data_IF_627912696352
#
_entry.id   IF_627912696352
#
_cell.length_a   1.000
_cell.length_b   1.000
_cell.length_c   1.000
_cell.angle_alpha   90.00
_cell.angle_beta   90.00
_cell.angle_gamma   90.00
#
_symmetry.space_group_name_H-M   'P 1'
#
loop_
_entity.id
_entity.type
_entity.pdbx_description
1 polymer ?
#
# COMPACT_ATOMS: atom_id res chain seq x y z
N UNK A 1 -33.11 71.79 -44.90
CA UNK A 1 -33.46 72.10 -44.25
C UNK A 1 -32.31 72.29 -42.85
N UNK A 2 -32.30 73.84 -42.48
CA UNK A 2 -31.37 74.18 -42.17
C UNK A 2 -31.55 73.98 -40.42
N UNK A 3 -30.52 73.25 -39.79
CA UNK A 3 -30.22 73.44 -38.44
C UNK A 3 -28.58 74.18 -38.23
N UNK A 4 -29.43 75.42 -37.29
CA UNK A 4 -28.64 76.06 -36.79
C UNK A 4 -27.19 75.49 -36.11
N UNK A 5 -26.23 75.60 -36.12
CA UNK A 5 -24.66 75.65 -35.43
C UNK A 5 -24.68 75.75 -34.22
N UNK A 6 -25.39 76.67 -33.61
CA UNK A 6 -25.44 76.99 -32.08
C UNK A 6 -25.99 75.99 -31.12
N UNK A 7 -26.51 74.76 -31.58
CA UNK A 7 -27.18 73.95 -30.51
C UNK A 7 -25.95 72.80 -30.40
N UNK A 8 -25.18 72.21 -31.39
CA UNK A 8 -24.17 71.08 -31.57
C UNK A 8 -23.00 71.53 -30.44
N UNK A 9 -22.31 72.99 -30.66
CA UNK A 9 -21.41 73.01 -29.81
C UNK A 9 -21.17 72.63 -28.39
N UNK A 10 -22.22 73.29 -27.39
CA UNK A 10 -22.75 72.87 -26.51
C UNK A 10 -22.88 71.17 -25.52
N UNK A 11 -23.39 70.48 -26.60
CA UNK A 11 -23.55 68.74 -26.55
C UNK A 11 -22.17 68.33 -27.01
N UNK A 12 -21.24 68.92 -27.56
CA UNK A 12 -19.86 68.03 -28.22
C UNK A 12 -19.08 68.41 -26.86
N UNK A 13 -18.88 69.29 -26.11
CA UNK A 13 -17.89 69.46 -25.03
C UNK A 13 -18.68 69.07 -23.97
N UNK A 14 -19.68 68.77 -23.50
CA UNK A 14 -20.24 68.15 -22.55
C UNK A 14 -19.68 66.36 -22.90
N UNK A 15 -19.71 66.28 -24.05
CA UNK A 15 -19.79 64.87 -23.96
C UNK A 15 -18.29 64.54 -24.00
N UNK A 16 -17.15 65.39 -25.02
CA UNK A 16 -15.50 65.42 -24.94
C UNK A 16 -15.12 65.37 -23.42
N UNK A 17 -15.81 66.09 -22.06
CA UNK A 17 -15.51 65.99 -21.05
C UNK A 17 -15.66 64.49 -20.36
N UNK A 18 -16.72 63.92 -20.64
CA UNK A 18 -17.44 62.48 -19.86
C UNK A 18 -16.68 61.68 -20.66
N UNK A 19 -15.90 61.49 -21.75
CA UNK A 19 -15.39 60.38 -22.50
C UNK A 19 -13.73 60.36 -22.14
N UNK A 20 -13.19 61.89 -21.31
CA UNK A 20 -11.82 62.10 -21.18
C UNK A 20 -11.99 61.30 -19.57
N UNK A 21 -12.89 62.13 -18.65
CA UNK A 21 -12.43 61.22 -17.28
C UNK A 21 -12.71 59.75 -17.22
N UNK A 22 -14.03 59.14 -18.02
CA UNK A 22 -13.41 57.67 -18.32
C UNK A 22 -12.06 57.12 -18.84
N UNK A 23 -11.79 57.81 -19.83
CA UNK A 23 -10.68 56.99 -20.32
C UNK A 23 -9.24 57.27 -18.99
N UNK A 24 -8.72 58.32 -18.31
CA UNK A 24 -7.94 58.38 -17.51
C UNK A 24 -8.52 57.53 -16.09
N UNK A 25 -9.44 57.60 -15.72
CA UNK A 25 -9.97 56.63 -14.52
C UNK A 25 -9.95 55.18 -15.14
N UNK A 26 -9.97 54.75 -16.53
CA UNK A 26 -9.52 53.45 -16.89
C UNK A 26 -8.21 52.62 -17.44
N UNK A 27 -7.28 54.14 -17.89
CA UNK A 27 -5.76 53.84 -17.61
C UNK A 27 -5.52 53.69 -16.69
N UNK A 28 -5.82 54.38 -15.57
CA UNK A 28 -5.15 54.29 -14.01
C UNK A 28 -5.52 52.78 -14.01
N UNK A 29 -6.47 52.38 -13.89
CA UNK A 29 -7.19 51.28 -13.10
C UNK A 29 -6.38 49.92 -13.95
N UNK A 30 -6.16 50.06 -15.30
CA UNK A 30 -5.69 48.97 -16.09
C UNK A 30 -4.06 49.06 -15.64
N UNK A 31 -3.22 49.76 -15.36
CA UNK A 31 -2.01 50.45 -15.04
C UNK A 31 -2.38 49.72 -13.28
N UNK A 32 -2.89 50.11 -11.90
CA UNK A 32 -2.92 49.42 -11.19
C UNK A 32 -3.27 48.16 -11.04
N UNK A 33 -4.38 47.41 -12.47
CA UNK A 33 -4.18 45.76 -12.20
C UNK A 33 -3.04 44.95 -12.76
N UNK A 34 -2.46 46.22 -14.05
CA UNK A 34 -1.13 45.67 -14.22
C UNK A 34 0.05 45.41 -13.45
N UNK A 35 0.64 46.49 -12.15
CA UNK A 35 0.99 46.62 -10.81
C UNK A 35 0.54 45.25 -10.18
N UNK A 36 -0.67 45.05 -9.83
CA UNK A 36 -1.24 44.05 -8.79
C UNK A 36 -0.73 42.91 -9.40
N UNK A 37 -0.73 42.68 -11.00
CA UNK A 37 -0.58 41.26 -11.97
C UNK A 37 1.14 40.87 -11.33
N UNK A 38 1.87 41.68 -11.97
CA UNK A 38 3.52 41.91 -11.28
C UNK A 38 3.82 41.50 -9.70
N UNK A 39 2.63 42.21 -9.27
CA UNK A 39 3.35 41.20 -7.57
C UNK A 39 3.34 40.45 -7.20
N UNK A 40 1.77 40.03 -8.07
CA UNK A 40 1.24 38.42 -8.14
C UNK A 40 2.26 37.52 -8.55
N UNK A 41 2.87 37.38 -9.93
CA UNK A 41 3.95 37.34 -10.38
C UNK A 41 5.00 36.82 -9.66
N UNK A 42 5.29 37.95 -8.69
CA UNK A 42 6.71 37.99 -8.39
C UNK A 42 6.57 37.39 -6.60
N UNK A 43 5.68 37.51 -6.32
CA UNK A 43 5.17 36.52 -4.93
C UNK A 43 4.67 35.35 -5.25
N UNK A 44 4.39 35.01 -6.49
CA UNK A 44 4.32 33.24 -6.90
C UNK A 44 5.67 32.98 -7.25
N UNK A 45 6.65 33.91 -7.74
CA UNK A 45 7.60 32.80 -8.07
C UNK A 45 8.80 33.35 -6.35
N UNK A 46 8.74 33.62 -5.66
CA UNK A 46 8.99 33.44 -4.69
C UNK A 46 8.56 32.55 -3.60
N UNK A 47 7.20 32.28 -3.61
CA UNK A 47 6.33 31.28 -3.00
C UNK A 47 7.45 29.79 -3.11
N UNK A 48 7.07 29.99 -5.24
CA UNK A 48 7.57 28.64 -5.54
C UNK A 48 9.65 28.93 -5.34
N UNK A 49 10.36 29.23 -5.11
CA UNK A 49 11.53 29.16 -4.70
C UNK A 49 11.69 29.04 -3.18
N UNK A 50 10.56 29.26 -2.07
CA UNK A 50 10.77 28.56 -0.75
C UNK A 50 10.45 27.08 -1.05
N UNK A 51 9.04 27.05 -1.82
CA UNK A 51 8.94 25.32 -2.00
C UNK A 51 10.13 24.56 -2.45
N UNK A 52 10.29 24.73 -3.30
CA UNK A 52 11.65 24.15 -2.97
C UNK A 52 12.92 23.76 -2.61
N UNK A 53 13.10 24.94 -1.70
CA UNK A 53 14.15 24.98 -0.57
C UNK A 53 13.50 24.20 0.30
N UNK A 54 12.30 24.46 0.53
CA UNK A 54 11.28 23.49 1.54
C UNK A 54 11.56 21.79 1.49
N UNK A 55 11.50 21.36 -0.08
CA UNK A 55 11.40 19.80 -0.66
C UNK A 55 13.04 19.58 -0.04
N UNK A 56 13.79 20.53 -1.04
CA UNK A 56 15.57 19.78 -0.57
C UNK A 56 15.71 19.97 1.00
N UNK A 57 15.15 20.38 1.60
CA UNK A 57 14.94 20.08 2.82
C UNK A 57 14.83 18.93 3.49
N UNK A 58 13.25 18.74 3.22
CA UNK A 58 12.76 17.28 3.64
C UNK A 58 13.11 16.13 3.22
N UNK A 59 13.74 16.34 1.71
CA UNK A 59 14.56 15.14 1.02
C UNK A 59 15.77 14.87 2.12
N UNK A 60 16.27 15.90 2.15
CA UNK A 60 17.65 16.14 2.99
C UNK A 60 17.35 15.25 4.61
N UNK A 61 16.49 15.67 5.66
CA UNK A 61 16.11 15.02 6.51
C UNK A 61 15.60 13.38 6.20
N UNK A 62 15.00 13.43 5.10
CA UNK A 62 14.84 11.72 4.58
C UNK A 62 16.15 10.86 4.44
N UNK A 63 17.05 11.26 3.97
CA UNK A 63 18.41 10.56 4.22
C UNK A 63 19.00 10.37 5.41
N UNK A 64 18.95 11.86 6.43
CA UNK A 64 19.39 11.93 7.36
C UNK A 64 19.09 11.03 8.07
N UNK A 65 17.89 10.91 8.58
CA UNK A 65 17.01 9.65 9.36
C UNK A 65 17.29 8.31 8.53
N UNK A 66 17.05 7.70 7.42
CA UNK A 66 17.43 6.82 6.88
C UNK A 66 19.54 6.25 7.07
N UNK A 67 19.74 7.12 6.85
CA UNK A 67 21.32 7.08 7.34
C UNK A 67 21.54 6.69 8.90
N UNK A 68 20.62 7.10 9.97
CA UNK A 68 21.06 6.65 11.44
C UNK A 68 20.04 5.87 12.17
N UNK A 69 19.11 5.63 11.51
CA UNK A 69 18.05 4.89 11.85
C UNK A 69 17.40 3.71 11.10
N UNK A 70 17.22 3.68 9.72
CA UNK A 70 16.49 2.90 8.75
C UNK A 70 17.13 2.43 8.26
N UNK A 71 18.66 2.14 7.98
CA UNK A 71 19.25 1.42 6.94
C UNK A 71 19.37 -0.31 7.72
N UNK A 72 19.24 -1.36 7.44
CA UNK A 72 20.29 -2.31 7.34
C UNK A 72 21.48 -2.59 7.35
N UNK A 73 22.18 -3.39 8.48
CA UNK A 73 23.34 -3.68 8.13
C UNK A 73 24.01 -3.92 6.70
N UNK A 74 24.98 -2.91 6.19
CA UNK A 74 25.81 -3.60 5.26
C UNK A 74 27.02 -4.94 5.51
N UNK A 75 27.30 -5.70 4.76
CA UNK A 75 27.88 -6.47 4.38
C UNK A 75 28.74 -6.22 3.50
N UNK A 76 30.28 -7.23 4.05
CA UNK A 76 31.40 -6.76 3.62
C UNK A 76 31.35 -6.82 2.33
N UNK A 77 31.42 -5.78 1.25
CA UNK A 77 31.30 -5.52 -0.57
C UNK A 77 30.10 -5.14 -0.83
N UNK A 78 29.37 -4.86 0.14
CA UNK A 78 28.20 -4.46 -0.20
C UNK A 78 28.27 -2.61 -0.56
N UNK A 79 27.67 -2.09 -1.66
CA UNK A 79 27.76 -0.62 -2.04
C UNK A 79 26.37 -0.36 -1.47
N UNK A 80 26.23 0.76 -0.57
CA UNK A 80 24.87 1.56 -0.77
C UNK A 80 25.10 3.12 -1.54
N UNK A 81 23.43 2.43 -1.93
CA UNK A 81 23.42 3.66 -3.16
C UNK A 81 21.98 4.37 -2.30
N UNK A 82 22.46 5.61 -2.36
CA UNK A 82 21.23 6.74 -2.04
C UNK A 82 21.17 7.76 -2.53
N UNK A 83 19.64 7.66 -2.73
CA UNK A 83 18.48 8.58 -3.75
C UNK A 83 17.95 9.44 -2.86
N UNK A 84 17.41 10.24 -3.32
CA UNK A 84 16.58 11.67 -2.25
C UNK A 84 15.85 11.31 -1.42
N UNK A 85 15.02 10.30 -1.33
CA UNK A 85 14.11 9.82 -0.73
C UNK A 85 14.26 8.02 -0.37
N UNK A 86 14.73 7.48 -0.71
CA UNK A 86 14.67 5.96 -0.53
C UNK A 86 16.71 5.90 -0.70
N UNK A 87 16.67 4.19 -0.31
CA UNK A 87 18.22 4.01 -0.27
C UNK A 87 18.06 2.42 -0.83
N UNK A 88 19.11 1.93 -1.14
CA UNK A 88 19.34 0.16 -1.38
C UNK A 88 20.59 -0.34 -1.67
N UNK A 89 20.79 -1.18 -1.74
CA UNK A 89 21.68 -2.13 -1.80
C UNK A 89 21.33 -3.01 -3.05
N UNK A 90 21.98 -3.00 -4.40
CA UNK A 90 22.26 -3.58 -5.42
C UNK A 90 22.57 -5.03 -5.41
N UNK A 91 22.00 -6.10 -5.85
CA UNK A 91 22.19 -7.68 -5.78
C UNK A 91 22.74 -7.60 -7.45
N UNK A 92 23.65 -7.48 -7.67
CA UNK A 92 24.36 -7.71 -9.23
C UNK A 92 24.15 -9.32 -9.89
N UNK A 93 24.23 -10.35 -9.26
CA UNK A 93 24.40 -11.54 -9.41
C UNK A 93 22.22 -11.86 -9.58
N UNK A 94 21.80 -11.28 -8.81
CA UNK A 94 20.22 -11.84 -8.95
C UNK A 94 19.83 -10.27 -9.92
N UNK A 95 20.26 -9.24 -10.13
CA UNK A 95 19.75 -8.17 -10.34
C UNK A 95 18.70 -7.35 -9.88
N UNK A 96 18.44 -7.75 -9.05
CA UNK A 96 17.68 -6.64 -7.90
C UNK A 96 18.26 -6.43 -6.74
N UNK A 97 17.25 -5.31 -6.20
CA UNK A 97 18.11 -4.64 -5.09
C UNK A 97 17.73 -6.08 -4.32
N UNK A 98 18.70 -6.06 -2.94
CA UNK A 98 18.89 -7.03 -1.77
C UNK A 98 17.94 -6.44 -0.40
N UNK A 99 17.67 -4.92 -1.03
CA UNK A 99 16.89 -4.45 -0.12
C UNK A 99 17.05 -2.85 -0.06
N UNK A 100 15.19 -2.54 -0.31
CA UNK A 100 15.17 -1.15 -0.59
C UNK A 100 14.34 -0.33 0.76
N UNK A 101 15.09 0.83 1.67
CA UNK A 101 14.85 1.67 2.47
C UNK A 101 13.94 2.51 2.02
N UNK A 102 13.18 3.14 2.58
CA UNK A 102 12.57 4.48 2.52
C UNK A 102 11.31 5.08 3.60
N UNK A 103 11.02 6.21 3.83
CA UNK A 103 10.22 7.12 5.10
C UNK A 103 8.92 7.54 4.24
N UNK A 104 7.83 6.99 4.81
CA UNK A 104 6.24 6.92 4.22
C UNK A 104 5.94 8.11 5.11
N UNK A 105 5.78 9.61 5.24
CA UNK A 105 5.24 10.17 6.12
C UNK A 105 4.21 10.87 5.58
N UNK A 106 3.50 12.00 6.63
CA UNK A 106 2.52 12.38 6.07
C UNK A 106 2.42 13.51 5.32
N UNK A 107 3.03 13.93 4.25
CA UNK A 107 3.23 14.79 2.94
C UNK A 107 2.24 13.58 1.84
N UNK A 108 2.37 12.02 1.70
CA UNK A 108 1.39 11.85 0.97
C UNK A 108 -0.01 12.01 0.78
N UNK A 109 -0.65 12.82 1.66
CA UNK A 109 -1.92 13.32 2.20
C UNK A 109 -2.42 14.46 1.17
N UNK A 110 -0.79 15.43 0.86
CA UNK A 110 -1.22 16.32 -0.07
C UNK A 110 -0.62 15.95 -1.44
N UNK A 111 -0.02 14.98 -1.72
CA UNK A 111 0.54 14.26 -2.97
C UNK A 111 -0.06 14.34 -4.07
N UNK A 112 0.59 14.90 -4.79
CA UNK A 112 -0.81 15.31 -6.08
C UNK A 112 -0.32 15.24 -7.63
N UNK A 113 0.99 14.37 -7.30
CA UNK A 113 2.00 13.94 -8.27
C UNK A 113 2.03 13.09 -9.29
N UNK A 114 1.73 12.96 -10.69
CA UNK A 114 0.79 11.77 -11.68
C UNK A 114 1.81 11.02 -11.66
N UNK A 115 1.61 9.97 -11.23
CA UNK A 115 2.55 8.55 -12.05
C UNK A 115 2.90 9.02 -13.40
N UNK A 116 4.44 8.72 -13.71
CA UNK A 116 5.35 8.96 -14.55
C UNK A 116 5.40 7.95 -15.56
N UNK A 117 5.41 6.84 -15.11
CA UNK A 117 5.82 5.68 -15.77
C UNK A 117 6.83 5.86 -16.03
N UNK A 118 8.21 6.55 -16.07
CA UNK A 118 9.25 6.76 -16.77
C UNK A 118 10.59 5.96 -16.42
N UNK A 119 9.93 4.61 -16.35
CA UNK A 119 10.79 3.34 -15.76
C UNK A 119 12.89 3.42 -16.66
N UNK A 120 13.62 3.68 -16.40
CA UNK A 120 14.81 3.89 -16.46
C UNK A 120 16.30 2.97 -16.01
N UNK A 121 17.44 3.21 -16.36
CA UNK A 121 18.47 2.66 -15.76
C UNK A 121 18.82 3.67 -14.54
N UNK A 122 19.54 3.04 -13.63
CA UNK A 122 19.99 3.43 -12.75
C UNK A 122 21.63 3.99 -12.66
N UNK A 123 21.77 5.40 -12.76
CA UNK A 123 23.49 5.58 -13.33
C UNK A 123 24.49 5.57 -12.00
N UNK A 124 23.38 5.31 -11.11
CA UNK A 124 24.53 5.55 -9.84
C UNK A 124 24.74 3.64 -9.47
N UNK A 125 24.03 2.80 -10.06
CA UNK A 125 24.36 1.48 -10.24
C UNK A 125 25.39 1.34 -11.26
N UNK A 126 26.85 1.41 -10.60
CA UNK A 126 27.90 1.46 -11.87
C UNK A 126 28.06 0.19 -13.02
N UNK A 127 27.65 -1.29 -12.27
CA UNK A 127 27.37 -2.28 -12.81
C UNK A 127 26.15 -2.22 -13.89
N UNK A 128 26.01 -1.46 -13.93
CA UNK A 128 24.52 -1.70 -14.80
C UNK A 128 23.09 -2.22 -13.78
N UNK A 129 22.24 -2.01 -14.55
CA UNK A 129 20.65 -2.52 -13.31
C UNK A 129 20.19 -3.37 -14.86
N UNK A 130 19.04 -4.01 -14.30
CA UNK A 130 17.92 -4.76 -15.50
C UNK A 130 17.46 -3.43 -16.48
N UNK A 131 17.02 -3.81 -17.68
CA UNK A 131 16.45 -2.33 -18.66
C UNK A 131 15.11 -3.44 -18.97
N UNK A 132 14.46 -2.65 -19.62
CA UNK A 132 12.65 -2.64 -20.52
C UNK A 132 12.63 -3.89 -21.18
N UNK A 133 14.04 -4.82 -21.58
CA UNK A 133 14.24 -5.83 -22.62
C UNK A 133 14.00 -6.72 -21.44
N UNK A 134 14.39 -6.60 -20.09
CA UNK A 134 14.38 -7.76 -19.40
C UNK A 134 12.89 -7.95 -18.95
N UNK A 135 11.84 -7.18 -18.83
CA UNK A 135 10.66 -7.77 -18.32
C UNK A 135 9.29 -7.82 -20.01
N UNK A 136 9.84 -6.96 -21.11
CA UNK A 136 8.95 -6.95 -21.91
C UNK A 136 9.47 -7.11 -23.03
N UNK A 137 9.00 -7.77 -24.47
CA UNK A 137 9.03 -7.33 -25.63
C UNK A 137 7.90 -6.16 -26.06
N UNK A 138 8.27 -5.28 -27.37
CA UNK A 138 7.42 -4.45 -27.90
C UNK A 138 7.35 -4.50 -29.26
N UNK A 139 6.53 -5.41 -29.72
CA UNK A 139 6.40 -5.71 -31.24
C UNK A 139 5.60 -4.07 -31.88
N UNK A 140 6.06 -3.53 -33.12
CA UNK A 140 5.58 -2.65 -33.62
C UNK A 140 4.13 -3.67 -34.65
N UNK A 141 3.36 -3.19 -34.70
CA UNK A 141 2.08 -4.70 -35.60
C UNK A 141 1.68 -2.98 -37.11
N UNK A 142 1.56 -4.06 -37.56
CA UNK A 142 1.34 -3.26 -39.33
C UNK A 142 0.39 -2.38 -39.60
N UNK A 143 -0.27 -1.87 -38.18
CA UNK A 143 -1.47 -1.11 -38.04
C UNK A 143 -0.67 0.13 -37.14
N UNK A 144 0.39 -0.18 -36.95
CA UNK A 144 1.07 1.27 -36.35
C UNK A 144 1.07 0.74 -35.05
N UNK A 145 0.39 -0.11 -34.52
CA UNK A 145 0.12 -0.36 -32.59
C UNK A 145 1.38 -0.93 -32.87
N UNK A 146 1.19 -1.61 -30.86
CA UNK A 146 2.29 -2.18 -30.34
C UNK A 146 1.62 -3.21 -29.54
N UNK A 147 2.15 -4.38 -29.73
CA UNK A 147 2.29 -5.48 -29.15
C UNK A 147 3.06 -5.58 -27.87
N UNK A 148 2.61 -5.99 -26.84
CA UNK A 148 3.52 -6.16 -25.37
C UNK A 148 3.30 -7.63 -25.01
N UNK A 149 4.43 -8.05 -24.88
CA UNK A 149 4.75 -9.61 -23.98
C UNK A 149 5.43 -9.44 -22.67
N UNK A 150 4.75 -9.11 -21.70
CA UNK A 150 5.32 -9.34 -20.34
C UNK A 150 6.28 -10.10 -19.71
N UNK A 151 5.97 -11.22 -20.78
CA UNK A 151 6.90 -12.24 -19.73
C UNK A 151 6.57 -13.17 -19.02
N UNK A 152 5.15 -12.74 -18.78
CA UNK A 152 4.58 -12.73 -17.33
C UNK A 152 4.75 -12.03 -15.87
N UNK A 153 5.53 -11.19 -16.21
CA UNK A 153 5.41 -10.07 -14.92
C UNK A 153 5.57 -9.15 -15.06
N UNK A 154 4.67 -8.14 -14.12
CA UNK A 154 5.15 -6.56 -13.83
C UNK A 154 6.51 -6.41 -13.71
N UNK A 155 6.92 -4.94 -13.93
CA UNK A 155 7.83 -4.32 -13.18
C UNK A 155 7.23 -3.51 -11.29
N UNK A 156 7.23 -4.62 -10.78
CA UNK A 156 7.04 -4.18 -9.55
C UNK A 156 8.15 -3.79 -8.35
N UNK A 157 7.20 -2.56 -7.89
CA UNK A 157 8.06 -1.41 -7.33
C UNK A 157 8.58 -2.17 -5.76
N UNK A 158 9.84 -2.25 -5.29
CA UNK A 158 10.13 -1.96 -3.58
C UNK A 158 9.33 -0.57 -3.25
N UNK A 159 10.44 0.21 -3.44
CA UNK A 159 9.70 1.97 -2.47
C UNK A 159 8.80 2.42 -3.63
N UNK A 160 7.60 1.88 -3.58
CA UNK A 160 6.35 2.19 -4.49
C UNK A 160 6.42 3.62 -4.98
N UNK A 161 5.94 4.12 -6.01
CA UNK A 161 5.60 5.49 -6.37
C UNK A 161 4.89 6.25 -6.04
N UNK A 162 3.69 5.48 -5.37
CA UNK A 162 2.58 6.22 -4.36
C UNK A 162 3.33 6.87 -3.14
N UNK A 163 4.14 6.44 -2.52
CA UNK A 163 4.93 6.76 -1.61
C UNK A 163 5.19 8.36 -1.86
N UNK A 164 5.58 8.64 -2.96
CA UNK A 164 6.55 9.71 -3.37
C UNK A 164 5.59 10.72 -3.74
N UNK A 165 4.29 10.92 -4.09
CA UNK A 165 3.80 11.84 -4.53
C UNK A 165 3.82 13.35 -4.32
N UNK A 166 4.38 13.35 -3.31
CA UNK A 166 4.62 15.16 -2.68
C UNK A 166 5.94 15.10 -3.05
N UNK A 167 6.85 14.77 -4.02
CA UNK A 167 7.80 15.40 -4.37
C UNK A 167 7.99 14.21 -6.32
N UNK A 168 8.30 15.33 -7.20
CA UNK A 168 8.51 15.14 -8.63
C UNK A 168 9.57 13.88 -8.53
N UNK A 169 11.32 14.21 -8.07
CA UNK A 169 12.35 13.72 -7.77
C UNK A 169 11.64 12.45 -7.21
N UNK A 170 11.78 12.32 -5.79
CA UNK A 170 11.55 11.11 -5.36
C UNK A 170 10.50 10.12 -6.16
N UNK A 171 9.40 10.61 -6.63
CA UNK A 171 8.45 9.85 -7.55
C UNK A 171 9.42 9.55 -8.85
N UNK A 172 10.07 10.25 -9.46
CA UNK A 172 10.66 10.19 -10.90
C UNK A 172 11.89 8.84 -10.44
N UNK A 173 12.40 8.83 -9.57
CA UNK A 173 13.94 8.01 -8.92
C UNK A 173 13.02 6.69 -8.39
N UNK A 174 11.92 6.93 -7.72
CA UNK A 174 11.04 5.54 -7.99
C UNK A 174 10.97 4.30 -8.76
N UNK A 175 11.18 4.76 -10.40
CA UNK A 175 10.66 4.18 -11.64
C UNK A 175 12.37 4.21 -12.41
N UNK A 176 13.50 3.98 -11.59
CA UNK A 176 14.88 3.00 -11.57
C UNK A 176 14.57 2.13 -11.65
N UNK A 177 15.12 1.36 -12.46
CA UNK A 177 15.30 -0.20 -12.34
C UNK A 177 16.23 -1.29 -11.23
N UNK A 178 17.05 -0.38 -10.67
CA UNK A 178 17.56 -1.11 -9.46
C UNK A 178 16.26 -0.78 -8.46
N UNK A 179 15.14 -0.32 -8.33
CA UNK A 179 13.84 -0.26 -7.33
C UNK A 179 12.71 -1.46 -8.08
N UNK A 180 13.11 -2.40 -8.78
CA UNK A 180 12.20 -2.77 -9.70
C UNK A 180 12.24 -4.39 -9.12
N UNK A 181 11.89 -5.17 -9.32
CA UNK A 181 11.91 -6.98 -9.12
C UNK A 181 10.93 -7.37 -10.03
N UNK A 182 10.82 -8.41 -10.59
CA UNK A 182 9.68 -9.70 -11.50
C UNK A 182 8.48 -10.00 -10.08
N UNK A 183 7.62 -9.02 -10.56
CA UNK A 183 6.12 -9.78 -9.69
C UNK A 183 4.85 -10.14 -10.83
N UNK A 184 4.41 -11.44 -10.37
CA UNK A 184 3.47 -11.36 -10.90
C UNK A 184 1.80 -10.85 -10.86
N UNK A 185 1.72 -10.58 -11.73
CA UNK A 185 0.20 -9.51 -12.56
C UNK A 185 -1.00 -8.97 -10.33
N UNK A 186 -0.73 -10.43 -10.62
CA UNK A 186 -2.21 -10.60 -8.87
C UNK A 186 -1.37 -10.38 -7.80
N UNK A 187 0.01 -10.64 -7.85
CA UNK A 187 0.75 -10.59 -6.65
C UNK A 187 0.98 -8.38 -6.65
N UNK A 188 1.38 -7.84 -7.78
CA UNK A 188 1.73 -7.11 -7.49
C UNK A 188 0.44 -5.92 -7.43
N UNK A 189 -0.50 -6.03 -7.82
CA UNK A 189 -1.76 -5.12 -8.81
C UNK A 189 -2.65 -5.32 -7.65
N UNK A 190 -2.53 -6.75 -6.86
CA UNK A 190 -3.89 -6.66 -5.78
C UNK A 190 -3.29 -7.14 -4.41
N UNK A 191 -2.59 -8.24 -4.12
CA UNK A 191 -1.89 -8.13 -2.77
C UNK A 191 -0.71 -7.60 -2.30
N UNK A 192 0.10 -7.11 -3.04
CA UNK A 192 0.97 -6.25 -2.66
C UNK A 192 0.28 -4.78 -2.53
N UNK A 193 -0.01 -4.40 -3.13
CA UNK A 193 -0.85 -2.81 -3.62
C UNK A 193 -1.99 -3.04 -2.16
N UNK A 194 -2.23 -4.20 -1.77
CA UNK A 194 -3.59 -4.01 -0.40
C UNK A 194 -2.38 -3.57 0.80
N UNK A 195 -1.09 -4.24 0.56
CA UNK A 195 0.19 -4.50 1.85
C UNK A 195 0.75 -2.79 2.28
N UNK A 196 0.74 -2.03 0.61
CA UNK A 196 1.24 -0.70 0.55
C UNK A 196 -0.06 0.34 1.03
N UNK A 197 -1.36 -0.25 0.62
CA UNK A 197 -2.43 0.97 0.69
C UNK A 197 -2.42 0.66 2.42
N UNK A 198 -2.36 -0.39 3.25
CA UNK A 198 -2.24 -0.30 4.88
C UNK A 198 -1.25 0.37 5.35
N UNK A 199 -0.19 0.10 5.05
CA UNK A 199 0.74 1.27 5.53
C UNK A 199 0.57 2.60 5.51
N UNK A 200 0.37 2.96 4.06
CA UNK A 200 -0.59 4.26 3.79
C UNK A 200 -1.54 5.04 4.46
N UNK A 201 -2.37 4.23 4.33
CA UNK A 201 -3.70 4.25 5.23
C UNK A 201 -3.24 4.48 6.73
N UNK A 202 -2.32 3.72 7.34
CA UNK A 202 -1.84 3.95 8.54
C UNK A 202 -0.83 4.97 9.36
N UNK A 203 -0.42 5.86 8.13
CA UNK A 203 0.22 6.92 8.08
C UNK A 203 -0.83 8.07 8.14
N UNK A 204 -1.59 7.86 7.29
CA UNK A 204 -2.60 8.99 7.34
C UNK A 204 -3.76 8.76 8.51
N UNK A 205 -3.48 7.78 9.23
CA UNK A 205 -4.57 8.37 10.89
C UNK A 205 -3.71 8.62 11.67
N UNK A 206 -2.03 8.85 11.72
CA UNK A 206 -1.15 8.75 12.43
C UNK A 206 -0.01 9.81 11.81
N UNK A 207 -0.74 11.33 11.50
CA UNK A 207 -0.13 12.18 11.71
C UNK A 207 1.15 12.98 11.95
N UNK A 208 1.42 12.37 12.94
CA UNK A 208 3.34 12.81 13.66
C UNK A 208 4.38 11.37 13.17
N UNK A 209 3.49 10.45 12.22
CA UNK A 209 4.00 9.48 12.13
C UNK A 209 4.92 9.14 11.31
N UNK A 210 6.40 8.90 11.56
CA UNK A 210 7.41 8.80 10.57
C UNK A 210 7.31 6.95 10.00
N UNK A 211 7.32 6.58 8.96
CA UNK A 211 7.09 5.26 9.05
C UNK A 211 8.29 4.70 8.12
N UNK A 212 9.01 4.38 8.58
CA UNK A 212 10.32 3.29 8.28
C UNK A 212 10.11 2.04 7.79
N UNK A 213 10.27 2.21 6.45
CA UNK A 213 9.97 0.93 5.30
C UNK A 213 11.15 0.47 4.74
N UNK A 214 11.43 -0.56 4.79
CA UNK A 214 12.42 -1.69 4.17
C UNK A 214 11.68 -2.85 3.40
N UNK A 215 12.12 -3.02 1.88
CA UNK A 215 11.22 -4.09 0.95
C UNK A 215 12.36 -4.30 0.51
N UNK A 216 12.19 -5.96 0.29
CA UNK A 216 12.87 -6.79 -0.47
C UNK A 216 12.32 -7.82 -1.01
N UNK A 217 13.04 -8.26 -1.89
CA UNK A 217 12.68 -9.51 -2.38
C UNK A 217 13.31 -10.71 -1.56
N UNK A 218 12.89 -11.87 -1.51
CA UNK A 218 13.55 -13.25 -0.63
C UNK A 218 14.89 -13.89 -2.51
N UNK A 219 15.89 -13.36 -1.82
CA UNK A 219 16.97 -13.46 -2.83
C UNK A 219 17.93 -14.94 -2.45
N UNK A 220 17.94 -16.14 -3.23
CA UNK A 220 18.75 -17.30 -3.16
C UNK A 220 19.46 -17.78 -4.05
N UNK A 221 20.10 -18.38 -4.27
CA UNK A 221 21.39 -18.67 -5.55
C UNK A 221 20.25 -19.44 -6.85
N UNK A 222 18.81 -20.50 -6.34
CA UNK A 222 18.73 -20.87 -7.22
C UNK A 222 17.50 -20.78 -7.50
N UNK A 223 17.09 -19.53 -7.76
CA UNK A 223 16.05 -18.79 -8.01
C UNK A 223 15.92 -19.33 -9.76
N UNK A 224 14.84 -19.43 -10.30
CA UNK A 224 14.42 -19.19 -11.45
C UNK A 224 15.02 -17.71 -12.07
N UNK A 225 15.01 -17.49 -13.79
CA UNK A 225 15.36 -16.38 -13.49
C UNK A 225 14.41 -16.23 -15.36
N UNK A 226 14.40 -14.42 -15.40
CA UNK A 226 13.48 -14.36 -16.89
C UNK A 226 14.17 -14.83 -17.91
N UNK A 227 13.95 -15.69 -18.41
CA UNK A 227 14.66 -16.61 -19.64
C UNK A 227 14.29 -15.95 -20.58
N UNK A 228 13.89 -14.84 -21.15
CA UNK A 228 13.49 -13.97 -22.61
C UNK A 228 14.45 -12.69 -22.14
N UNK A 229 14.33 -12.21 -21.00
CA UNK A 229 14.96 -10.75 -20.46
C UNK A 229 16.81 -11.17 -20.35
N UNK A 230 17.11 -10.55 -21.21
CA UNK A 230 18.37 -9.59 -21.66
C UNK A 230 19.92 -10.00 -20.55
N UNK A 231 19.38 -9.59 -19.20
CA UNK A 231 20.34 -9.78 -17.92
C UNK A 231 19.90 -10.74 -17.07
N UNK A 232 18.94 -11.63 -17.75
CA UNK A 232 18.00 -13.15 -16.90
C UNK A 232 18.26 -12.53 -15.59
N UNK A 233 17.26 -11.42 -15.39
CA UNK A 233 17.10 -11.06 -13.64
C UNK A 233 16.33 -12.22 -13.11
N UNK A 234 16.51 -12.14 -11.72
CA UNK A 234 15.98 -13.37 -10.70
C UNK A 234 14.50 -13.51 -10.52
N UNK A 235 13.53 -13.73 -10.42
CA UNK A 235 12.53 -14.10 -10.04
C UNK A 235 12.22 -14.59 -8.94
N UNK A 236 12.10 -14.00 -8.13
CA UNK A 236 12.18 -14.10 -6.46
C UNK A 236 10.74 -14.83 -6.25
N UNK A 237 11.06 -16.08 -5.43
CA UNK A 237 9.42 -16.88 -5.29
C UNK A 237 8.53 -16.31 -3.75
N UNK A 238 9.05 -14.79 -3.12
CA UNK A 238 8.24 -14.50 -2.08
C UNK A 238 9.67 -12.91 -2.19
N UNK A 239 8.50 -12.02 -1.73
CA UNK A 239 8.87 -10.34 -0.83
C UNK A 239 8.84 -10.36 0.44
N UNK A 240 9.06 -9.71 1.01
CA UNK A 240 9.10 -8.99 2.17
C UNK A 240 8.53 -7.52 2.53
N UNK A 241 8.49 -6.93 3.10
CA UNK A 241 8.22 -5.40 3.41
C UNK A 241 8.04 -6.01 5.26
N UNK A 242 9.18 -4.48 5.93
CA UNK A 242 9.09 -4.47 6.91
C UNK A 242 8.80 -2.73 7.11
N UNK A 243 7.83 -2.66 8.63
CA UNK A 243 7.60 -0.79 8.73
C UNK A 243 7.62 -0.91 10.24
N UNK A 244 8.12 0.38 10.90
CA UNK A 244 8.65 0.69 11.82
C UNK A 244 8.33 2.09 12.23
N UNK A 245 7.51 2.66 13.10
CA UNK A 245 7.28 3.60 13.58
C UNK A 245 8.09 3.37 15.45
N UNK A 246 8.98 4.19 14.68
CA UNK A 246 9.85 4.68 16.39
C UNK A 246 8.83 5.70 17.27
N UNK A 247 8.07 6.59 17.05
CA UNK A 247 7.55 7.34 18.17
C UNK A 247 6.50 6.22 18.95
N UNK A 248 6.26 5.40 18.41
CA UNK A 248 5.34 4.39 19.35
C UNK A 248 5.75 2.60 19.58
N UNK A 249 7.19 2.68 19.53
CA UNK A 249 8.18 1.87 19.21
C UNK A 249 7.35 0.51 19.21
N UNK A 250 6.96 0.58 17.63
CA UNK A 250 6.16 -0.93 17.21
C UNK A 250 7.23 -1.06 15.71
N UNK A 251 6.89 -2.54 15.32
CA UNK A 251 7.32 -2.81 13.97
C UNK A 251 6.74 -4.16 14.40
N UNK A 252 6.80 -4.08 12.68
CA UNK A 252 6.08 -5.67 11.92
C UNK A 252 6.65 -5.82 10.95
N UNK A 253 6.92 -6.84 10.61
CA UNK A 253 7.28 -7.47 8.80
C UNK A 253 5.92 -8.40 8.14
N UNK A 254 6.01 -8.89 6.94
CA UNK A 254 5.13 -9.38 6.45
C UNK A 254 6.36 -10.26 4.96
N UNK A 255 6.19 -11.45 4.76
CA UNK A 255 6.57 -12.16 4.09
C UNK A 255 5.30 -12.62 3.20
N UNK A 256 5.17 -12.75 2.07
CA UNK A 256 3.97 -12.86 0.67
C UNK A 256 4.57 -13.61 -0.42
N UNK A 257 4.13 -14.80 -0.68
CA UNK A 257 4.49 -15.19 -1.70
C UNK A 257 4.47 -14.48 -2.85
N UNK A 258 5.09 -14.51 -4.25
CA UNK A 258 5.02 -13.69 -5.32
C UNK A 258 4.36 -14.84 -6.55
N UNK A 259 3.07 -14.20 -6.12
CA UNK A 259 1.51 -15.06 -6.04
C UNK A 259 0.27 -14.31 -5.67
N UNK A 260 -0.53 -14.55 -6.13
CA UNK A 260 -2.26 -13.96 -5.41
C UNK A 260 -2.15 -14.64 -3.99
N UNK A 261 -2.54 -13.86 -3.04
CA UNK A 261 -2.33 -14.13 -1.68
C UNK A 261 -3.64 -15.03 -1.47
N UNK A 262 -3.60 -16.21 -0.99
CA UNK A 262 -4.63 -17.00 -0.89
C UNK A 262 -5.76 -16.62 0.41
N UNK A 263 -5.34 -15.35 1.22
CA UNK A 263 -5.61 -15.17 2.91
C UNK A 263 -5.85 -13.59 2.38
N UNK A 264 -6.22 -12.85 3.38
CA UNK A 264 -5.76 -11.62 3.54
C UNK A 264 -4.21 -11.29 4.46
N UNK A 265 -4.18 -10.19 4.08
CA UNK A 265 -2.83 -9.75 4.08
C UNK A 265 -1.99 -9.77 5.31
N UNK A 266 -2.54 -9.57 6.64
CA UNK A 266 -2.52 -9.83 8.24
C UNK A 266 -1.77 -11.29 8.29
N UNK A 267 -2.31 -12.31 7.70
CA UNK A 267 -2.08 -13.12 7.67
C UNK A 267 -0.48 -13.41 7.37
N UNK A 268 0.28 -12.58 6.51
CA UNK A 268 1.58 -12.62 6.34
C UNK A 268 2.47 -12.38 6.67
N UNK A 269 1.55 -11.70 8.11
CA UNK A 269 2.80 -10.98 9.24
C UNK A 269 3.29 -11.95 10.01
N UNK A 270 5.08 -11.34 10.41
CA UNK A 270 5.83 -11.99 10.90
C UNK A 270 6.76 -10.91 11.34
N UNK A 271 7.85 -11.23 12.29
CA UNK A 271 8.48 -10.73 12.98
C UNK A 271 9.19 -10.69 12.34
N UNK A 272 10.34 -9.21 12.60
CA UNK A 272 11.46 -8.77 12.09
C UNK A 272 12.82 -9.80 12.57
N UNK A 273 12.88 -10.25 13.53
CA UNK A 273 13.61 -11.30 13.92
C UNK A 273 13.49 -12.83 13.24
N UNK A 274 12.18 -12.72 12.71
CA UNK A 274 12.33 -14.19 11.51
C UNK A 274 12.83 -13.90 10.50
N UNK A 275 12.71 -12.51 9.81
CA UNK A 275 13.38 -12.08 8.99
C UNK A 275 14.83 -12.02 9.09
N UNK A 276 15.58 -11.40 9.76
CA UNK A 276 16.48 -11.45 10.10
C UNK A 276 17.35 -12.92 9.84
N UNK A 277 16.29 -14.13 10.89
CA UNK A 277 17.07 -15.05 10.53
C UNK A 277 16.87 -16.13 9.39
N UNK A 278 15.90 -15.29 8.72
CA UNK A 278 15.66 -16.26 7.33
C UNK A 278 17.34 -15.11 6.24
N UNK A 279 17.17 -14.38 6.28
CA UNK A 279 17.38 -13.65 5.27
C UNK A 279 19.33 -13.25 6.11
N UNK A 280 19.89 -13.48 7.05
CA UNK A 280 20.74 -13.11 7.55
C UNK A 280 21.62 -11.51 7.43
N UNK A 281 20.20 -10.54 7.23
CA UNK A 281 20.58 -8.96 7.75
C UNK A 281 19.70 -8.83 8.85
N UNK A 282 20.55 -8.18 9.83
CA UNK A 282 20.46 -7.09 10.82
C UNK A 282 19.62 -5.82 10.05
N UNK A 283 18.86 -6.16 10.61
CA UNK A 283 17.79 -4.61 10.11
C UNK A 283 17.90 -3.83 11.05
N UNK A 284 17.87 -2.34 10.70
CA UNK A 284 17.83 -0.90 12.00
C UNK A 284 18.57 -1.14 12.72
N UNK A 285 19.60 -1.64 12.52
CA UNK A 285 20.84 -1.59 13.78
C UNK A 285 21.70 -1.19 14.27
N UNK A 286 21.14 0.57 13.60
CA UNK A 286 22.27 1.27 14.97
C UNK A 286 20.90 1.69 15.59
N UNK A 287 19.85 1.38 15.93
CA UNK A 287 18.79 1.65 16.72
C UNK A 287 19.29 0.99 17.99
N UNK A 288 19.28 1.63 19.28
CA UNK A 288 19.64 1.06 20.69
C UNK A 288 19.22 -0.44 20.66
N UNK A 289 20.02 -1.24 21.45
CA UNK A 289 19.41 -2.89 21.43
C UNK A 289 18.21 -3.77 22.07
N UNK A 290 17.85 -2.01 23.22
CA UNK A 290 16.49 -3.05 24.14
C UNK A 290 15.40 -2.04 22.85
N UNK A 291 15.79 -0.86 21.89
CA UNK A 291 14.46 -0.64 21.49
C UNK A 291 14.54 -2.02 20.28
N UNK A 292 15.28 -2.17 19.13
CA UNK A 292 15.77 -3.51 18.49
C UNK A 292 14.78 -4.73 19.30
N UNK A 293 15.59 -5.38 20.33
CA UNK A 293 14.28 -6.25 20.31
C UNK A 293 12.89 -6.00 20.85
N UNK A 294 12.67 -4.87 21.41
CA UNK A 294 11.39 -4.15 21.11
C UNK A 294 10.36 -4.55 20.53
N UNK A 295 10.93 -3.74 18.88
CA UNK A 295 10.01 -4.09 17.88
C UNK A 295 10.68 -4.98 17.52
N UNK A 296 11.66 -5.70 17.39
CA UNK A 296 11.78 -7.28 16.38
C UNK A 296 11.16 -8.18 16.49
N UNK A 297 10.48 -8.09 18.30
CA UNK A 297 10.12 -9.68 18.56
C UNK A 297 8.42 -9.71 18.08
N UNK A 298 8.33 -8.13 18.22
CA UNK A 298 6.46 -7.87 17.46
C UNK A 298 5.86 -8.60 16.40
N UNK A 299 4.96 -8.81 16.19
CA UNK A 299 4.19 -9.51 15.14
C UNK A 299 2.34 -9.57 15.06
N UNK A 300 2.45 -8.58 15.56
CA UNK A 300 0.45 -8.12 15.89
C UNK A 300 -0.01 -7.00 14.64
N UNK A 301 -0.56 -7.64 13.50
CA UNK A 301 -0.67 -6.78 12.89
C UNK A 301 -2.11 -5.73 12.84
N UNK A 302 -2.95 -5.93 13.77
CA UNK A 302 -4.13 -5.10 14.40
C UNK A 302 -3.71 -4.07 14.70
N UNK A 303 -2.59 -3.26 15.68
CA UNK A 303 -2.24 -1.96 15.48
C UNK A 303 -2.12 -0.59 14.10
N UNK A 304 -1.99 -2.01 13.13
CA UNK A 304 -1.33 -1.50 11.97
C UNK A 304 -2.77 -1.30 11.32
N UNK A 305 -4.01 -2.06 11.32
CA UNK A 305 -5.01 -1.74 10.36
C UNK A 305 -6.26 -0.93 10.50
N UNK A 306 -6.96 -0.39 9.63
CA UNK A 306 -8.43 0.54 10.16
C UNK A 306 -9.02 0.15 11.40
N UNK A 307 -9.80 1.00 12.08
CA UNK A 307 -10.67 1.21 13.34
C UNK A 307 -11.75 0.24 12.76
N UNK A 308 -12.01 -0.11 11.20
CA UNK A 308 -12.80 -1.02 11.42
C UNK A 308 -12.33 -2.31 11.08
N UNK A 309 -11.14 -2.40 10.80
CA UNK A 309 -10.51 -3.96 10.81
C UNK A 309 -9.60 -4.17 12.22
N UNK A 310 -9.56 -3.18 13.27
CA UNK A 310 -9.59 -3.75 14.14
C UNK A 310 -10.32 -4.13 14.85
N UNK A 311 -11.76 -4.31 14.84
CA UNK A 311 -12.71 -5.16 15.26
C UNK A 311 -12.62 -6.55 14.66
N UNK A 312 -11.91 -7.26 13.74
CA UNK A 312 -11.74 -7.99 12.89
C UNK A 312 -10.31 -9.24 14.20
N UNK A 313 -10.44 -10.42 14.06
CA UNK A 313 -9.45 -11.32 14.44
C UNK A 313 -8.68 -11.93 13.88
N UNK A 314 -7.43 -12.21 14.60
CA UNK A 314 -6.51 -12.89 13.91
C UNK A 314 -7.27 -14.75 13.64
N UNK A 315 -6.94 -15.52 12.85
CA UNK A 315 -7.07 -16.90 13.39
C UNK A 315 -6.58 -17.46 14.14
N UNK A 316 -6.91 -18.80 14.66
CA UNK A 316 -6.52 -19.55 15.68
C UNK A 316 -5.35 -20.32 14.89
N UNK A 317 -4.49 -20.26 15.29
CA UNK A 317 -3.23 -21.15 15.10
C UNK A 317 -2.94 -22.39 14.77
N UNK A 318 -2.71 -23.06 13.66
CA UNK A 318 -3.13 -24.11 13.56
C UNK A 318 -2.42 -25.15 14.46
N UNK A 319 -1.04 -24.98 15.12
CA UNK A 319 -0.70 -25.60 16.23
C UNK A 319 -1.94 -26.20 17.54
N UNK A 320 -2.77 -25.14 17.67
CA UNK A 320 -3.43 -24.76 18.49
C UNK A 320 -4.72 -25.77 18.36
N UNK A 321 -4.87 -26.20 17.19
CA UNK A 321 -6.01 -26.71 16.88
C UNK A 321 -6.35 -28.05 16.76
N UNK A 322 -7.14 -28.82 17.75
CA UNK A 322 -7.27 -30.19 17.43
C UNK A 322 -7.30 -30.85 15.88
N UNK A 323 -6.95 -32.52 16.16
CA UNK A 323 -6.98 -33.21 14.64
C UNK A 323 -8.54 -33.28 13.94
N UNK A 324 -8.40 -32.29 12.49
CA UNK A 324 -9.43 -32.53 11.05
C UNK A 324 -10.14 -31.29 11.92
N UNK A 325 -9.64 -30.29 12.67
CA UNK A 325 -10.16 -28.71 12.80
C UNK A 325 -9.05 -27.97 11.92
N UNK A 326 -9.40 -26.91 10.88
CA UNK A 326 -9.28 -26.15 10.41
C UNK A 326 -9.46 -24.88 10.81
N UNK A 327 -8.68 -23.64 10.54
CA UNK A 327 -8.76 -22.38 10.74
C UNK A 327 -9.37 -22.02 9.53
N UNK A 328 -9.80 -20.75 9.60
CA UNK A 328 -11.34 -20.00 8.56
C UNK A 328 -9.94 -19.26 7.21
N UNK A 329 -9.03 -19.66 7.31
CA UNK A 329 -7.83 -19.49 6.24
C UNK A 329 -7.99 -20.79 5.28
N UNK A 330 -8.38 -21.81 6.02
CA UNK A 330 -8.04 -23.16 4.93
C UNK A 330 -9.73 -23.23 4.52
N UNK A 331 -10.54 -22.74 4.87
CA UNK A 331 -12.02 -23.07 4.42
C UNK A 331 -12.20 -22.87 2.96
N UNK A 332 -11.24 -22.36 2.62
CA UNK A 332 -11.78 -21.67 1.04
C UNK A 332 -10.83 -22.96 0.23
N UNK A 333 -10.00 -23.73 0.74
CA UNK A 333 -9.68 -25.01 0.03
C UNK A 333 -10.66 -26.45 0.59
N UNK A 334 -11.30 -25.92 1.37
CA UNK A 334 -12.12 -27.45 1.78
C UNK A 334 -13.74 -27.03 1.36
N UNK A 335 -13.79 -25.61 0.65
CA UNK A 335 -15.09 -25.95 -0.53
C UNK A 335 -15.40 -27.03 -1.36
N UNK A 336 -16.36 -27.63 -0.84
CA UNK A 336 -16.69 -28.85 -1.35
C UNK A 336 -15.89 -30.24 -1.65
N UNK A 337 -15.32 -29.71 -0.66
CA UNK A 337 -14.96 -31.38 0.13
C UNK A 337 -15.92 -32.40 0.75
N UNK A 338 -15.85 -33.82 0.38
CA UNK A 338 -17.06 -34.76 0.52
C UNK A 338 -16.88 -35.35 2.23
N UNK A 339 -15.84 -34.57 2.98
CA UNK A 339 -15.65 -34.93 4.32
C UNK A 339 -16.29 -33.46 5.51
N UNK A 340 -16.98 -34.18 6.04
CA UNK A 340 -17.19 -32.95 7.53
C UNK A 340 -16.02 -32.83 8.05
N UNK A 341 -15.52 -31.63 8.61
CA UNK A 341 -14.48 -30.80 8.81
C UNK A 341 -15.26 -29.82 9.91
N UNK A 342 -14.12 -29.19 10.69
CA UNK A 342 -14.42 -28.14 11.87
C UNK A 342 -13.39 -26.54 11.34
N UNK A 343 -14.50 -25.93 11.07
CA UNK A 343 -13.45 -25.02 10.98
C UNK A 343 -13.72 -23.53 12.00
N UNK A 344 -12.76 -23.11 12.78
CA UNK A 344 -12.66 -22.58 13.98
C UNK A 344 -12.22 -21.00 13.54
N UNK A 345 -12.58 -20.02 14.57
CA UNK A 345 -12.41 -18.90 14.29
C UNK A 345 -12.78 -18.18 15.71
N UNK A 346 -12.80 -16.79 15.75
CA UNK A 346 -13.17 -15.83 16.62
C UNK A 346 -14.59 -15.13 15.89
N UNK A 347 -15.85 -15.30 16.39
CA UNK A 347 -16.62 -14.03 15.66
C UNK A 347 -17.23 -13.19 15.96
N UNK A 348 -16.42 -12.22 14.94
CA UNK A 348 -16.45 -10.90 15.08
C UNK A 348 -17.40 -10.07 14.79
N UNK A 349 -18.37 -10.65 13.55
CA UNK A 349 -19.41 -10.08 13.28
C UNK A 349 -20.66 -11.04 13.49
N UNK A 350 -21.98 -10.58 14.23
CA UNK A 350 -23.29 -11.45 13.99
C UNK A 350 -24.28 -10.65 14.01
N UNK A 351 -25.57 -11.36 13.12
CA UNK A 351 -26.72 -10.48 12.65
C UNK A 351 -27.94 -11.34 12.04
N UNK A 352 -28.53 -11.01 12.89
CA UNK A 352 -30.02 -11.43 12.27
C UNK A 352 -31.13 -10.97 11.63
N UNK A 353 -30.87 -11.12 10.12
CA UNK A 353 -31.83 -10.14 9.05
C UNK A 353 -33.01 -10.16 8.94
N UNK A 354 -33.69 -9.40 8.89
CA UNK A 354 -35.01 -8.95 8.59
C UNK A 354 -36.60 -10.50 8.15
N UNK A 355 -35.42 -11.15 7.13
CA UNK A 355 -35.73 -12.34 6.85
C UNK A 355 -35.55 -13.26 8.41
N UNK A 356 -35.11 -13.19 9.31
CA UNK A 356 -34.77 -14.15 10.19
C UNK A 356 -33.80 -14.86 10.27
N UNK A 357 -33.10 -15.31 9.07
CA UNK A 357 -31.78 -15.63 9.45
C UNK A 357 -30.93 -14.95 9.55
N UNK A 358 -29.86 -15.89 10.51
CA UNK A 358 -28.75 -15.37 11.26
C UNK A 358 -27.02 -15.63 10.59
N UNK A 359 -26.59 -14.49 10.34
CA UNK A 359 -24.98 -15.27 10.14
C UNK A 359 -23.79 -14.32 11.02
N UNK A 360 -23.24 -15.47 11.57
CA UNK A 360 -22.09 -15.43 11.99
C UNK A 360 -20.43 -14.81 11.05
N UNK A 361 -19.68 -14.26 11.03
CA UNK A 361 -18.50 -14.09 10.27
C UNK A 361 -17.56 -14.28 11.33
N UNK A 362 -16.57 -15.24 10.95
CA UNK A 362 -15.30 -16.06 11.86
C UNK A 362 -14.03 -14.83 11.21
N UNK A 363 -13.67 -14.83 12.15
CA UNK A 363 -12.32 -13.33 12.02
C UNK A 363 -12.28 -12.67 11.20
N UNK A 364 -13.34 -12.12 10.23
CA UNK A 364 -13.18 -11.11 9.85
C UNK A 364 -14.87 -10.45 9.85
N UNK A 365 -14.85 -9.50 9.38
CA UNK A 365 -16.47 -8.71 9.69
C UNK A 365 -16.48 -8.60 7.90
N UNK A 366 -18.30 -8.49 7.75
CA UNK A 366 -18.56 -7.76 6.19
C UNK A 366 -18.58 -6.39 6.53
N UNK A 367 -17.82 -6.13 5.16
CA UNK A 367 -17.68 -6.99 3.90
C UNK A 367 -16.13 -7.44 3.60
N UNK A 368 -15.66 -7.96 4.09
CA UNK A 368 -14.15 -8.85 3.96
C UNK A 368 -14.39 -9.92 4.78
N UNK A 369 -15.32 -10.62 4.78
CA UNK A 369 -15.37 -11.81 5.42
C UNK A 369 -14.39 -13.16 4.93
N UNK A 370 -14.14 -13.62 5.56
CA UNK A 370 -13.10 -15.18 5.07
C UNK A 370 -14.01 -15.97 5.52
N UNK A 371 -15.09 -16.32 6.28
CA UNK A 371 -16.01 -17.40 6.58
C UNK A 371 -17.23 -17.00 7.36
N UNK A 372 -18.38 -17.55 7.06
CA UNK A 372 -19.71 -17.13 7.25
C UNK A 372 -20.35 -18.39 7.26
N UNK A 373 -20.69 -18.26 8.69
CA UNK A 373 -21.71 -19.22 9.33
C UNK A 373 -23.15 -19.00 8.75
N UNK A 374 -23.95 -19.57 8.35
CA UNK A 374 -25.62 -18.99 8.21
C UNK A 374 -26.15 -19.91 8.84
N UNK A 375 -27.20 -19.73 9.33
CA UNK A 375 -28.36 -20.32 10.51
C UNK A 375 -29.46 -19.80 9.77
N UNK A 376 -30.27 -20.60 8.62
CA UNK A 376 -31.56 -19.85 8.11
C UNK A 376 -32.78 -20.04 8.92
N UNK A 377 -33.60 -19.35 8.61
CA UNK A 377 -34.91 -18.77 10.16
C UNK A 377 -35.60 -20.44 10.54
N UNK A 378 -35.48 -21.47 9.96
CA UNK A 378 -36.23 -22.26 10.24
C UNK A 378 -35.69 -23.55 10.96
N UNK A 379 -34.30 -23.22 10.76
CA UNK A 379 -33.44 -24.05 11.77
C UNK A 379 -33.01 -22.95 13.31
N UNK A 380 -33.48 -21.32 13.05
CA UNK A 380 -33.06 -21.12 14.69
C UNK A 380 -33.72 -21.49 15.87
N UNK A 381 -34.89 -22.06 15.41
CA UNK A 381 -35.52 -23.03 16.18
C UNK A 381 -35.21 -24.54 17.27
N UNK A 382 -33.85 -24.20 16.05
CA UNK A 382 -33.11 -25.57 16.87
C UNK A 382 -31.78 -25.24 17.94
N UNK A 383 -31.80 -24.13 18.12
CA UNK A 383 -30.81 -23.62 19.14
C UNK A 383 -31.41 -22.94 20.29
N UNK A 384 -31.11 -23.67 21.55
CA UNK A 384 -31.26 -23.13 22.65
C UNK A 384 -31.09 -21.93 23.06
N UNK A 385 -30.42 -21.12 22.59
CA UNK A 385 -30.05 -19.78 22.85
C UNK A 385 -30.01 -18.86 21.72
N UNK A 386 -29.78 -17.23 21.26
CA UNK A 386 -29.99 -16.87 20.57
C UNK A 386 -28.44 -16.66 19.52
N UNK A 387 -27.84 -16.98 18.48
CA UNK A 387 -26.39 -17.55 18.38
C UNK A 387 -26.02 -16.07 17.93
N UNK A 388 -26.52 -15.23 17.64
CA UNK A 388 -25.75 -13.88 17.32
C UNK A 388 -25.79 -12.95 17.96
N UNK A 389 -26.66 -13.13 19.24
CA UNK A 389 -26.05 -12.17 20.50
C UNK A 389 -25.69 -12.83 21.64
N UNK A 390 -25.33 -14.89 21.54
CA UNK A 390 -24.47 -15.18 22.29
C UNK A 390 -22.75 -15.29 21.99
N UNK A 391 -22.84 -15.63 20.25
CA UNK A 391 -21.19 -16.17 20.11
C UNK A 391 -20.40 -14.64 19.58
N UNK A 392 -21.15 -13.65 19.65
CA UNK A 392 -20.32 -12.72 19.31
C UNK A 392 -19.24 -12.41 20.10
N UNK A 393 -18.22 -12.35 19.36
CA UNK A 393 -16.46 -12.12 20.31
C UNK A 393 -16.20 -13.47 21.10
N UNK A 394 -16.70 -14.47 20.64
CA UNK A 394 -16.55 -15.56 21.20
C UNK A 394 -15.64 -16.63 20.06
N UNK A 395 -14.54 -17.21 20.92
CA UNK A 395 -14.11 -18.31 19.83
C UNK A 395 -14.93 -19.60 19.72
N UNK A 396 -15.00 -19.86 18.24
CA UNK A 396 -15.69 -21.32 18.24
C UNK A 396 -15.03 -22.24 17.02
N UNK A 397 -15.71 -23.49 17.08
CA UNK A 397 -15.59 -24.35 16.13
C UNK A 397 -16.97 -25.08 15.33
N UNK A 398 -17.23 -24.60 14.17
CA UNK A 398 -18.83 -25.22 13.38
C UNK A 398 -18.31 -26.08 12.83
N UNK A 399 -18.75 -27.21 12.70
CA UNK A 399 -18.53 -28.47 12.58
C UNK A 399 -19.47 -29.30 11.28
N UNK A 400 -19.07 -28.98 9.42
CA UNK A 400 -20.33 -29.23 8.91
C UNK A 400 -19.62 -29.61 7.33
N UNK A 401 -20.05 -29.40 6.41
CA UNK A 401 -19.70 -28.93 4.84
C UNK A 401 -19.44 -28.01 4.96
N UNK A 402 -18.47 -27.54 4.27
CA UNK A 402 -17.68 -26.14 3.78
C UNK A 402 -18.64 -26.07 2.25
N UNK A 403 -19.14 -25.10 2.06
CA UNK A 403 -19.94 -24.97 0.81
C UNK A 403 -19.72 -23.44 0.02
N UNK A 404 -20.31 -22.57 -0.31
CA UNK A 404 -19.42 -21.32 -1.13
C UNK A 404 -20.77 -20.91 -1.50
N UNK A 405 -21.04 -18.98 -0.76
CA UNK A 405 -21.98 -18.57 -1.39
C UNK A 405 -21.31 -17.08 -1.14
N UNK A 406 -21.40 -16.70 -2.84
CA UNK A 406 -20.73 -15.48 -3.06
C UNK A 406 -19.58 -15.27 -2.82
N UNK A 407 -18.87 -16.31 -3.43
CA UNK A 407 -17.23 -16.19 -3.05
C UNK A 407 -16.88 -16.47 -2.01
N UNK A 408 -17.72 -16.25 -1.04
CA UNK A 408 -17.00 -16.83 0.44
C UNK A 408 -17.34 -18.10 0.80
N UNK A 409 -16.25 -18.50 1.86
CA UNK A 409 -16.56 -19.97 2.33
C UNK A 409 -17.35 -19.99 3.45
N UNK A 410 -18.87 -21.06 3.30
CA UNK A 410 -19.77 -20.82 4.23
C UNK A 410 -20.03 -22.39 4.65
N UNK A 411 -21.03 -22.11 5.77
CA UNK A 411 -21.26 -23.29 6.53
C UNK A 411 -22.57 -23.13 6.93
N UNK A 412 -23.37 -24.01 6.41
CA UNK A 412 -24.58 -23.93 7.16
C UNK A 412 -25.37 -25.07 8.42
N UNK A 413 -25.33 -24.31 9.11
CA UNK A 413 -25.87 -25.11 10.73
C UNK A 413 -28.06 -25.21 10.32
N UNK A 414 -27.88 -26.76 11.20
CA UNK A 414 -29.22 -27.17 11.21
C UNK A 414 -29.30 -27.02 12.51
N UNK A 415 -28.81 -27.04 13.69
CA UNK A 415 -28.82 -27.04 15.03
C UNK A 415 -27.60 -26.92 15.89
N UNK A 416 -27.87 -26.49 17.45
CA UNK A 416 -26.83 -26.23 18.18
C UNK A 416 -25.17 -27.07 17.99
N UNK A 417 -25.87 -28.54 17.98
CA UNK A 417 -24.65 -29.57 18.24
C UNK A 417 -23.65 -29.41 17.33
N UNK A 418 -23.69 -28.57 16.29
CA UNK A 418 -22.51 -28.58 14.93
C UNK A 418 -21.81 -27.16 15.52
N UNK A 419 -21.93 -26.53 17.17
CA UNK A 419 -20.99 -25.39 17.25
C UNK A 419 -20.66 -25.96 18.93
N UNK A 420 -19.10 -25.55 18.60
CA UNK A 420 -18.07 -26.19 19.75
C UNK A 420 -17.63 -24.63 20.46
N UNK A 421 -17.64 -24.35 21.85
CA UNK A 421 -17.07 -22.66 22.23
C UNK A 421 -15.11 -23.55 22.63
N UNK A 422 -14.29 -22.64 21.52
CA UNK A 422 -13.28 -23.00 21.42
C UNK A 422 -11.90 -22.63 22.54
N UNK A 423 -11.73 -23.51 23.36
CA UNK A 423 -11.15 -22.77 25.06
C UNK A 423 -9.44 -23.67 24.23
N UNK A 424 -8.47 -22.66 24.40
CA UNK A 424 -7.80 -22.93 24.44
C UNK A 424 -6.86 -23.72 25.75
N UNK A 425 -6.93 -24.78 26.37
CA UNK A 425 -6.51 -25.62 27.06
C UNK A 425 -4.83 -25.69 27.30
#
# INVERSE_FOLDING_TARGET
MNIHPKFLLKYLFLAFFLITSNAYSQVNNQENINKLQSEIDSVSFYKNQLIDQMEELKLGQIRYELMEKGLPKLQPGEELIMHSAMALVYDEKHKNAKWVAHIITYDIVEGNVVRSNDFRTDSKVKSGTAVEADYFIREKQADGTYKFDGFGYDRGHLAPSADFRWSEKALSESYYYSNITPQTADFNRISWASLEDMFRAYVQRNENSRLFIITAPVLKDNLPRIERGVNKVSIPEYHYKIAVDLEREMGIAFLMPNKLAENPIEYYAVSIDYLEELTGIDFFYKLPAELQAKIESQKNPLPWMSPAEQGDALPIAMNLLPRNHFNTTQAKRLVNNPKRVSICGTVVSARKSGRGNVFLNLDKSFPNQVFTVTIFKDNVVNFSYEPHVILINQQICVSGNVTEYSGTPNMILTNEHAIELFVVE
#
